data_IF_591063484486
#
_entry.id   IF_591063484486
#
_cell.length_a   1.000
_cell.length_b   1.000
_cell.length_c   1.000
_cell.angle_alpha   90.00
_cell.angle_beta   90.00
_cell.angle_gamma   90.00
#
_symmetry.space_group_name_H-M   'P 1'
#
loop_
_entity.id
_entity.type
_entity.pdbx_description
1 polymer ?
#
# COMPACT_ATOMS: atom_id res chain seq x y z
N UNK A 1 -5.45 -8.10 25.01
CA UNK A 1 -6.74 -7.00 24.23
C UNK A 1 -7.71 -7.84 23.46
N UNK A 2 -8.83 -9.00 23.49
CA UNK A 2 -8.73 -9.85 22.10
C UNK A 2 -9.08 -8.81 21.06
N UNK A 3 -8.77 -9.41 19.52
CA UNK A 3 -8.84 -8.51 18.43
C UNK A 3 -10.98 -8.51 18.85
N UNK A 4 -11.19 -7.31 18.30
CA UNK A 4 -12.66 -6.84 18.14
C UNK A 4 -12.82 -6.84 16.80
N UNK A 5 -13.10 -8.03 16.23
CA UNK A 5 -13.52 -8.65 14.74
C UNK A 5 -14.81 -8.40 14.12
N UNK A 6 -14.67 -6.75 14.03
CA UNK A 6 -16.09 -5.36 13.44
C UNK A 6 -16.34 -6.27 12.30
N UNK A 7 -17.23 -7.12 11.60
CA UNK A 7 -17.21 -7.20 9.79
C UNK A 7 -17.57 -6.07 9.28
N UNK A 8 -18.47 -5.38 9.72
CA UNK A 8 -18.58 -4.18 9.63
C UNK A 8 -17.74 -3.19 8.96
N UNK A 9 -16.62 -3.01 10.12
CA UNK A 9 -15.52 -2.29 9.28
C UNK A 9 -14.71 -3.18 8.64
N UNK A 10 -14.68 -4.44 8.56
CA UNK A 10 -14.10 -5.07 7.41
C UNK A 10 -14.60 -4.89 5.80
N UNK A 11 -16.18 -5.12 6.17
CA UNK A 11 -16.82 -4.11 4.42
C UNK A 11 -16.63 -3.55 4.29
N UNK A 12 -16.34 -2.49 5.29
CA UNK A 12 -16.10 -0.95 4.26
C UNK A 12 -14.51 -0.82 4.16
N UNK A 13 -13.56 -1.93 4.82
CA UNK A 13 -12.17 -1.61 4.17
C UNK A 13 -12.55 -2.08 2.95
N UNK A 14 -13.15 -3.26 2.64
CA UNK A 14 -13.44 -4.01 1.14
C UNK A 14 -13.49 -3.44 0.20
N UNK A 15 -14.92 -2.62 0.66
CA UNK A 15 -15.72 -1.36 -0.04
C UNK A 15 -14.63 0.21 -0.50
N UNK A 16 -13.78 0.35 0.42
CA UNK A 16 -13.03 1.25 0.29
C UNK A 16 -11.94 0.72 -0.64
N UNK A 17 -11.37 -0.54 -0.68
CA UNK A 17 -10.72 -1.08 -1.36
C UNK A 17 -10.70 -1.55 -3.27
N UNK A 18 -11.85 -1.43 -3.35
CA UNK A 18 -12.47 -1.95 -4.82
C UNK A 18 -11.85 -0.80 -6.23
N UNK A 19 -11.62 -1.00 -6.93
CA UNK A 19 -11.49 -0.81 -8.44
C UNK A 19 -12.95 0.15 -8.75
N UNK A 20 -12.78 1.56 -9.46
CA UNK A 20 -13.99 2.19 -10.07
C UNK A 20 -14.76 1.30 -10.98
N UNK A 21 -13.91 0.28 -11.36
CA UNK A 21 -15.21 -1.02 -12.40
C UNK A 21 -15.71 -1.70 -11.38
N UNK A 22 -15.59 -1.70 -9.75
CA UNK A 22 -15.76 -2.58 -8.85
C UNK A 22 -17.09 -2.10 -8.46
N UNK A 23 -17.74 -2.76 -8.20
CA UNK A 23 -19.63 -2.63 -7.15
C UNK A 23 -19.13 -4.25 -6.22
N UNK A 24 -19.34 -3.34 -4.86
CA UNK A 24 -20.22 -4.13 -3.77
C UNK A 24 -21.45 -4.14 -3.33
N UNK A 25 -21.99 -4.94 -3.56
CA UNK A 25 -23.49 -5.54 -3.02
C UNK A 25 -23.75 -6.06 -1.87
N UNK A 26 -24.17 -5.58 -0.52
CA UNK A 26 -24.21 -6.21 0.25
C UNK A 26 -25.58 -6.65 0.56
N UNK A 27 -26.09 -7.88 1.44
CA UNK A 27 -27.24 -7.70 1.96
C UNK A 27 -27.21 -8.55 3.28
N UNK A 28 -27.60 -7.97 4.39
CA UNK A 28 -27.47 -8.69 5.67
C UNK A 28 -28.83 -9.20 5.73
N UNK A 29 -28.84 -10.72 6.29
CA UNK A 29 -29.48 -11.64 7.07
C UNK A 29 -29.34 -11.43 8.50
N UNK A 30 -30.75 -12.73 9.22
CA UNK A 30 -30.73 -12.54 10.88
C UNK A 30 -29.61 -13.49 11.29
N UNK A 31 -28.91 -14.48 10.34
CA UNK A 31 -28.17 -15.45 10.22
C UNK A 31 -26.69 -15.29 10.01
N UNK A 32 -26.76 -14.63 8.81
CA UNK A 32 -25.38 -14.03 7.75
C UNK A 32 -25.31 -12.96 7.54
N UNK A 33 -23.90 -11.78 6.46
CA UNK A 33 -23.98 -11.30 5.78
C UNK A 33 -23.66 -12.29 4.55
N UNK A 34 -24.65 -11.64 3.63
CA UNK A 34 -23.63 -12.01 2.09
C UNK A 34 -23.31 -10.73 1.44
N UNK A 35 -22.13 -10.47 0.46
CA UNK A 35 -22.16 -9.35 0.19
C UNK A 35 -21.17 -9.93 -1.26
N UNK A 36 -21.43 -9.55 -2.53
CA UNK A 36 -20.51 -9.74 -3.67
C UNK A 36 -20.51 -8.78 -4.46
N UNK A 37 -19.13 -9.00 -5.11
CA UNK A 37 -18.68 -8.36 -6.14
C UNK A 37 -18.34 -8.35 -7.33
N UNK A 38 -18.89 -7.23 -7.89
CA UNK A 38 -18.94 -7.52 -9.50
C UNK A 38 -18.04 -6.42 -10.19
N UNK A 39 -17.58 -7.01 -11.47
CA UNK A 39 -16.84 -5.91 -12.11
C UNK A 39 -16.81 -5.81 -13.16
N UNK A 40 -17.20 -4.74 -13.70
CA UNK A 40 -17.27 -4.04 -15.33
C UNK A 40 -16.45 -4.74 -16.87
N UNK A 41 -14.89 -5.22 -15.78
CA UNK A 41 -13.57 -5.21 -16.41
C UNK A 41 -13.58 -6.84 -16.40
N UNK A 42 -14.17 -7.61 -15.79
CA UNK A 42 -14.71 -8.98 -15.41
C UNK A 42 -15.54 -9.68 -15.85
N UNK A 43 -15.56 -10.87 -16.02
CA UNK A 43 -16.54 -11.68 -16.54
C UNK A 43 -16.69 -12.75 -15.27
N UNK A 44 -15.84 -12.28 -14.39
CA UNK A 44 -15.95 -12.86 -12.98
C UNK A 44 -17.04 -11.91 -12.00
N UNK A 45 -17.39 -12.88 -10.91
CA UNK A 45 -18.32 -11.96 -9.73
C UNK A 45 -17.69 -12.68 -8.39
N UNK A 46 -17.38 -11.91 -7.44
CA UNK A 46 -17.20 -13.29 -6.45
C UNK A 46 -18.62 -12.54 -4.92
N UNK A 47 -18.98 -13.70 -4.80
CA UNK A 47 -19.70 -13.75 -3.46
C UNK A 47 -19.47 -14.48 -2.56
N UNK A 48 -19.20 -13.64 -1.16
CA UNK A 48 -18.98 -14.22 0.13
C UNK A 48 -20.36 -14.14 1.13
N UNK A 49 -19.99 -15.71 1.78
CA UNK A 49 -21.14 -15.29 2.58
C UNK A 49 -20.61 -15.55 4.29
N UNK A 50 -21.14 -15.06 5.24
CA UNK A 50 -20.01 -15.34 6.71
C UNK A 50 -20.90 -15.11 7.78
N UNK A 51 -20.99 -16.00 7.64
CA UNK A 51 -22.16 -16.59 9.36
C UNK A 51 -21.50 -16.13 10.17
N UNK A 52 -22.45 -16.24 11.48
CA UNK A 52 -22.51 -15.63 13.20
C UNK A 52 -21.12 -16.01 13.97
N UNK A 53 -20.51 -17.15 13.55
CA UNK A 53 -19.23 -17.14 14.16
C UNK A 53 -18.25 -16.86 13.50
N UNK A 54 -18.41 -15.85 12.95
CA UNK A 54 -16.73 -14.60 12.38
C UNK A 54 -16.30 -14.47 13.79
N UNK A 55 -15.15 -14.16 13.57
CA UNK A 55 -14.04 -14.95 12.51
C UNK A 55 -13.59 -15.83 12.01
N UNK A 56 -14.14 -16.94 12.52
CA UNK A 56 -13.98 -18.40 12.36
C UNK A 56 -14.11 -18.63 11.21
N UNK A 57 -13.21 -19.92 10.61
CA UNK A 57 -12.90 -19.89 8.78
C UNK A 57 -14.42 -20.62 8.48
N UNK A 58 -14.86 -21.65 9.25
CA UNK A 58 -15.96 -22.55 8.98
C UNK A 58 -17.56 -21.53 8.62
N UNK A 59 -16.97 -20.25 9.68
CA UNK A 59 -18.19 -19.24 9.15
C UNK A 59 -18.17 -18.37 7.67
N UNK A 60 -17.15 -18.87 7.19
CA UNK A 60 -16.60 -17.38 5.61
C UNK A 60 -17.04 -18.76 4.50
N UNK A 61 -18.13 -18.56 3.53
CA UNK A 61 -18.43 -19.49 2.46
C UNK A 61 -17.69 -17.95 1.51
N UNK A 62 -16.81 -18.81 0.67
CA UNK A 62 -16.46 -17.79 -0.93
C UNK A 62 -16.83 -18.71 -1.76
N UNK A 63 -17.60 -17.64 -2.82
CA UNK A 63 -17.98 -18.45 -4.00
C UNK A 63 -17.36 -17.30 -5.72
N UNK A 64 -16.81 -18.76 -6.36
CA UNK A 64 -16.41 -17.47 -7.63
C UNK A 64 -17.25 -17.89 -8.43
N UNK A 65 -18.02 -17.04 -9.38
CA UNK A 65 -19.19 -17.08 -10.51
C UNK A 65 -18.73 -16.59 -11.95
N UNK A 66 -18.94 -17.56 -12.83
CA UNK A 66 -18.34 -16.54 -14.19
C UNK A 66 -19.66 -16.91 -15.29
N UNK A 67 -19.51 -15.73 -16.11
CA UNK A 67 -20.82 -16.15 -17.12
C UNK A 67 -21.07 -17.08 -18.29
N UNK A 68 -19.45 -17.83 -18.21
CA UNK A 68 -20.26 -19.30 -18.66
C UNK A 68 -18.77 -20.43 -18.40
N UNK A 69 -19.19 -20.78 -16.74
CA UNK A 69 -18.30 -21.67 -16.18
C UNK A 69 -19.01 -22.89 -16.24
N UNK A 70 -18.14 -23.95 -17.15
CA UNK A 70 -18.01 -25.27 -17.18
C UNK A 70 -18.37 -26.00 -15.63
N UNK A 71 -18.84 -27.19 -15.93
CA UNK A 71 -18.53 -28.38 -14.23
C UNK A 71 -17.24 -28.48 -13.85
N UNK A 72 -16.29 -28.42 -14.82
CA UNK A 72 -15.02 -28.69 -14.23
C UNK A 72 -13.90 -27.53 -13.91
N UNK A 73 -14.96 -26.69 -14.56
CA UNK A 73 -13.85 -25.35 -14.06
C UNK A 73 -14.38 -24.81 -12.97
N UNK A 74 -15.87 -24.93 -12.73
CA UNK A 74 -16.49 -24.50 -11.61
C UNK A 74 -15.90 -25.47 -9.98
N UNK A 75 -15.46 -26.51 -10.17
CA UNK A 75 -14.59 -27.46 -9.35
C UNK A 75 -13.45 -27.06 -9.11
N UNK A 76 -12.35 -26.95 -9.88
CA UNK A 76 -11.56 -26.00 -9.94
C UNK A 76 -11.27 -24.67 -9.14
N UNK A 77 -12.26 -23.70 -9.56
CA UNK A 77 -12.60 -22.88 -8.41
C UNK A 77 -12.97 -22.90 -6.64
N UNK A 78 -13.30 -24.29 -7.00
CA UNK A 78 -13.86 -24.69 -5.04
C UNK A 78 -12.67 -25.06 -4.60
N UNK A 79 -11.64 -25.90 -5.23
CA UNK A 79 -10.52 -26.47 -4.78
C UNK A 79 -9.60 -25.43 -4.76
N UNK A 80 -9.37 -24.22 -5.41
CA UNK A 80 -8.94 -23.28 -5.30
C UNK A 80 -9.27 -22.25 -4.53
N UNK A 81 -10.77 -22.16 -4.07
CA UNK A 81 -10.87 -21.11 -2.62
C UNK A 81 -10.54 -21.84 -1.93
N UNK A 82 -10.91 -22.88 -1.34
CA UNK A 82 -10.51 -23.86 -0.47
C UNK A 82 -9.08 -23.75 0.04
N UNK A 83 -8.12 -24.44 -1.00
CA UNK A 83 -6.26 -23.85 -0.61
C UNK A 83 -6.14 -22.12 -0.44
N UNK A 84 -7.12 -21.36 -0.13
CA UNK A 84 -7.05 -20.20 -0.08
C UNK A 84 -7.44 -19.63 1.02
N UNK A 85 -8.55 -20.41 1.75
CA UNK A 85 -8.68 -19.90 2.96
C UNK A 85 -8.21 -21.21 3.68
N UNK A 86 -7.29 -22.16 3.11
CA UNK A 86 -6.36 -22.85 4.22
C UNK A 86 -5.31 -21.57 4.81
N UNK A 87 -5.16 -20.54 4.11
CA UNK A 87 -4.34 -19.49 4.48
C UNK A 87 -4.91 -18.61 5.61
N UNK A 88 -6.09 -18.79 5.97
CA UNK A 88 -7.00 -17.93 6.94
C UNK A 88 -6.74 -18.20 8.19
N UNK A 89 -6.04 -17.06 8.67
CA UNK A 89 -5.53 -16.41 10.19
C UNK A 89 -6.51 -15.79 11.17
N UNK A 90 -7.26 -16.92 11.72
CA UNK A 90 -8.46 -16.15 12.55
C UNK A 90 -7.89 -15.30 14.12
N UNK A 91 -6.61 -14.89 13.95
CA UNK A 91 -5.91 -13.87 15.36
C UNK A 91 -5.84 -12.84 14.79
N UNK A 92 -5.65 -12.96 13.13
CA UNK A 92 -5.67 -11.23 12.49
C UNK A 92 -6.61 -10.67 12.71
N UNK A 93 -6.44 -9.10 13.01
CA UNK A 93 -7.36 -8.06 12.63
C UNK A 93 -8.10 -7.99 11.95
N UNK A 94 -7.73 -8.13 10.96
CA UNK A 94 -9.25 -7.83 9.71
C UNK A 94 -8.80 -9.23 8.70
N UNK A 95 -9.18 -10.81 9.13
CA UNK A 95 -9.19 -11.71 8.24
C UNK A 95 -10.00 -11.82 6.84
N UNK A 96 -10.98 -11.27 7.22
CA UNK A 96 -12.05 -11.72 5.69
C UNK A 96 -11.14 -10.71 5.12
N UNK A 97 -11.30 -9.02 5.45
CA UNK A 97 -10.17 -7.88 4.56
C UNK A 97 -9.13 -8.22 4.17
N UNK A 98 -8.30 -9.04 4.83
CA UNK A 98 -7.03 -9.83 4.50
C UNK A 98 -7.18 -10.60 3.26
N UNK A 99 -8.01 -11.41 3.10
CA UNK A 99 -8.01 -12.70 2.74
C UNK A 99 -8.58 -12.17 1.45
N UNK A 100 -9.75 -11.35 1.25
CA UNK A 100 -10.54 -10.48 0.10
C UNK A 100 -9.36 -10.08 -0.92
N UNK A 101 -8.55 -9.19 -0.43
CA UNK A 101 -7.79 -8.36 -0.75
C UNK A 101 -6.69 -8.82 -1.60
N UNK A 102 -5.99 -9.98 -0.78
CA UNK A 102 -4.79 -10.79 -1.28
C UNK A 102 -5.36 -12.23 -2.52
N UNK A 103 -6.27 -12.34 -2.14
CA UNK A 103 -6.44 -13.84 -2.78
C UNK A 103 -7.36 -13.71 -4.11
N UNK A 104 -8.77 -12.88 -3.53
CA UNK A 104 -9.96 -12.67 -4.28
C UNK A 104 -10.65 -11.29 -5.04
N UNK A 105 -9.75 -9.88 -4.79
CA UNK A 105 -10.22 -8.93 -5.83
C UNK A 105 -9.11 -8.80 -6.49
N UNK A 106 -8.33 -9.36 -6.42
CA UNK A 106 -7.51 -9.64 -7.37
C UNK A 106 -8.16 -10.02 -9.31
N UNK A 107 -8.75 -11.26 -8.83
CA UNK A 107 -9.17 -11.98 -9.95
C UNK A 107 -10.06 -11.24 -11.08
N UNK A 108 -10.63 -9.77 -10.16
CA UNK A 108 -11.67 -9.20 -10.70
C UNK A 108 -10.63 -7.98 -11.70
N UNK A 109 -9.24 -8.02 -11.50
CA UNK A 109 -8.31 -6.74 -11.97
C UNK A 109 -8.48 -7.21 -13.54
N UNK A 110 -8.44 -6.28 -14.35
CA UNK A 110 -8.36 -6.30 -15.73
C UNK A 110 -7.18 -7.20 -16.17
N UNK A 111 -7.51 -8.09 -17.00
CA UNK A 111 -6.34 -9.01 -17.44
C UNK A 111 -5.97 -7.97 -18.22
N UNK A 112 -4.56 -7.11 -18.37
CA UNK A 112 -3.72 -6.69 -19.69
C UNK A 112 -3.59 -5.31 -19.19
N UNK A 113 -2.40 -4.61 -18.11
CA UNK A 113 -1.78 -3.81 -18.99
C UNK A 113 0.00 -3.96 -18.86
N UNK A 114 0.06 -4.33 -20.68
CA UNK A 114 1.39 -4.55 -20.46
C UNK A 114 2.30 -3.67 -19.84
N UNK A 115 3.38 -3.87 -19.32
CA UNK A 115 4.92 -2.50 -19.13
C UNK A 115 4.65 -1.82 -20.42
N UNK A 116 4.78 -0.74 -20.08
CA UNK A 116 4.96 0.28 -21.13
C UNK A 116 6.68 0.47 -20.83
N UNK A 117 7.04 0.45 -22.00
CA UNK A 117 8.75 0.84 -22.04
C UNK A 117 9.41 1.89 -21.19
N UNK A 118 10.22 2.37 -21.19
CA UNK A 118 11.16 3.32 -20.00
C UNK A 118 11.27 4.47 -20.72
N UNK A 119 10.69 5.40 -20.32
CA UNK A 119 10.83 6.52 -20.86
C UNK A 119 12.34 6.86 -21.31
N UNK A 120 12.81 6.97 -22.81
CA UNK A 120 14.22 7.65 -23.13
C UNK A 120 14.38 8.91 -22.42
N UNK A 121 15.57 8.80 -21.55
CA UNK A 121 16.32 10.13 -20.87
C UNK A 121 16.22 11.28 -21.92
N UNK A 122 15.96 12.31 -21.55
CA UNK A 122 16.11 13.72 -22.05
C UNK A 122 17.07 14.21 -22.17
N UNK A 123 18.44 15.42 -22.58
CA UNK A 123 18.92 15.75 -22.93
C UNK A 123 19.35 17.03 -21.97
N UNK A 124 20.63 17.06 -21.21
CA UNK A 124 20.49 18.11 -20.45
C UNK A 124 20.80 19.37 -21.43
N UNK A 125 20.42 20.28 -20.40
CA UNK A 125 21.33 21.35 -21.02
C UNK A 125 20.31 23.00 -19.98
N UNK A 126 21.06 23.10 -19.23
CA UNK A 126 21.16 24.86 -18.33
C UNK A 126 20.35 24.95 -17.79
N UNK A 127 19.79 26.60 -16.79
CA UNK A 127 21.29 26.83 -15.77
C UNK A 127 20.59 26.47 -14.71
N UNK A 128 21.27 26.30 -13.29
CA UNK A 128 21.52 27.25 -12.02
C UNK A 128 20.49 28.17 -11.15
N UNK A 129 19.41 27.45 -11.11
CA UNK A 129 18.53 27.66 -10.22
C UNK A 129 18.43 26.33 -9.08
N UNK A 130 18.98 26.79 -8.06
CA UNK A 130 18.86 25.76 -6.73
C UNK A 130 17.65 25.16 -6.53
N UNK A 131 17.43 23.47 -7.18
CA UNK A 131 16.47 22.43 -7.53
C UNK A 131 15.78 22.87 -6.52
N UNK A 132 14.31 23.55 -5.82
CA UNK A 132 13.62 22.99 -4.36
C UNK A 132 13.51 20.95 -4.61
N UNK A 133 13.80 21.06 -3.48
CA UNK A 133 13.53 19.60 -3.21
C UNK A 133 11.94 18.91 -3.16
N UNK A 134 11.06 18.39 -3.38
CA UNK A 134 10.25 17.65 -3.21
C UNK A 134 9.88 16.89 -2.07
N UNK A 135 8.94 16.47 -1.53
CA UNK A 135 8.62 15.24 -0.56
C UNK A 135 7.33 14.21 -1.14
N UNK A 136 7.05 13.05 -0.41
CA UNK A 136 6.21 12.09 -0.87
C UNK A 136 5.83 11.39 0.51
N UNK A 137 4.03 10.98 0.70
CA UNK A 137 4.05 10.43 1.48
C UNK A 137 3.25 8.76 0.78
N UNK A 138 3.74 7.68 1.04
CA UNK A 138 2.85 6.60 0.73
C UNK A 138 3.01 5.78 1.96
N UNK A 139 1.01 5.25 1.89
CA UNK A 139 1.14 4.33 3.42
C UNK A 139 0.53 3.24 3.01
N UNK A 140 0.79 1.97 3.04
CA UNK A 140 0.41 0.70 2.52
C UNK A 140 -0.25 -0.03 4.27
N UNK A 141 -1.25 -0.74 4.11
CA UNK A 141 -1.73 -2.26 5.09
C UNK A 141 -0.73 -2.19 6.35
N UNK A 142 0.41 -2.85 5.83
CA UNK A 142 1.54 -3.24 6.91
C UNK A 142 2.70 -2.57 5.35
N UNK A 143 4.20 -2.98 6.31
CA UNK A 143 5.22 -3.32 5.57
C UNK A 143 5.91 -4.70 6.32
N UNK A 144 5.79 -5.22 6.37
CA UNK A 144 6.00 -6.46 7.20
C UNK A 144 7.85 -7.13 5.90
N UNK A 145 6.89 -7.67 4.98
CA UNK A 145 7.61 -8.56 4.25
C UNK A 145 8.99 -8.39 3.90
N UNK A 146 10.26 -8.90 4.40
CA UNK A 146 11.63 -8.60 4.35
C UNK A 146 12.16 -8.35 2.78
N UNK A 147 11.87 -9.30 2.05
CA UNK A 147 12.15 -8.44 0.38
C UNK A 147 11.76 -6.98 0.53
N UNK A 148 10.55 -6.96 0.43
CA UNK A 148 9.91 -5.53 0.25
C UNK A 148 10.67 -3.91 0.98
N UNK A 149 11.28 -4.30 2.32
CA UNK A 149 11.92 -3.34 3.04
C UNK A 149 13.05 -3.72 2.35
N UNK A 150 13.56 -4.87 2.16
CA UNK A 150 15.19 -4.35 1.15
C UNK A 150 15.20 -3.51 -0.24
N UNK A 151 13.77 -4.66 -1.08
CA UNK A 151 13.71 -3.40 -2.54
C UNK A 151 13.75 -1.93 -2.33
N UNK A 152 12.79 -1.59 -1.54
CA UNK A 152 12.43 -0.02 -0.73
C UNK A 152 13.80 0.59 -0.49
N UNK A 153 14.83 -0.14 0.57
CA UNK A 153 16.21 0.51 0.38
C UNK A 153 16.87 0.52 -0.58
N UNK A 154 17.00 -0.40 -1.53
CA UNK A 154 17.60 -0.25 -2.38
C UNK A 154 17.75 0.47 -3.68
N UNK A 155 16.07 0.68 -3.92
CA UNK A 155 15.28 1.61 -4.66
C UNK A 155 15.73 3.02 -4.02
N UNK A 156 15.60 3.57 -3.38
CA UNK A 156 15.57 4.81 -2.43
C UNK A 156 16.70 5.07 -2.26
N UNK A 157 17.88 4.28 -2.00
CA UNK A 157 19.19 4.55 -2.52
C UNK A 157 19.70 4.96 -3.11
N UNK A 158 19.03 4.42 -4.71
CA UNK A 158 19.87 4.15 -5.90
C UNK A 158 18.98 5.55 -7.09
N UNK A 159 17.93 6.20 -6.46
CA UNK A 159 17.49 7.48 -6.63
C UNK A 159 18.03 8.80 -5.78
N UNK A 160 18.84 7.99 -4.56
CA UNK A 160 19.58 9.24 -4.07
C UNK A 160 18.40 10.18 -2.95
N UNK A 161 17.40 9.31 -2.52
CA UNK A 161 16.16 9.52 -1.98
C UNK A 161 16.88 9.77 -0.33
N UNK A 162 16.31 10.63 0.28
CA UNK A 162 16.53 11.02 1.58
C UNK A 162 14.70 10.51 2.35
N UNK A 163 14.88 9.56 3.15
CA UNK A 163 13.33 9.32 4.53
C UNK A 163 13.14 8.07 4.49
N UNK A 164 12.64 7.79 4.41
CA UNK A 164 12.03 6.45 5.60
C UNK A 164 11.34 5.33 5.46
N UNK A 165 10.97 4.33 6.03
CA UNK A 165 10.17 3.23 5.95
C UNK A 165 9.59 3.14 7.60
N UNK A 166 8.50 2.92 7.64
CA UNK A 166 8.34 2.49 8.72
C UNK A 166 7.58 1.26 9.00
N UNK A 167 7.97 -0.01 9.24
CA UNK A 167 7.52 -1.31 9.21
C UNK A 167 6.43 -1.93 10.03
N UNK A 168 5.39 -3.10 10.04
CA UNK A 168 4.20 -3.34 10.89
C UNK A 168 3.25 -2.45 10.18
N UNK A 169 2.26 -2.84 10.92
CA UNK A 169 0.98 -1.77 10.92
C UNK A 169 0.93 -0.29 11.14
N UNK A 170 0.76 0.57 10.31
CA UNK A 170 0.27 0.84 9.22
C UNK A 170 2.27 1.29 8.50
N UNK A 171 2.22 0.67 7.20
CA UNK A 171 3.16 0.68 6.82
C UNK A 171 3.59 1.88 6.27
N UNK A 172 4.34 2.73 6.42
CA UNK A 172 4.10 4.11 6.35
C UNK A 172 5.88 4.55 5.36
N UNK A 173 6.07 5.30 4.10
CA UNK A 173 7.24 5.46 3.11
C UNK A 173 6.89 6.85 2.88
N UNK A 174 7.87 7.51 3.51
CA UNK A 174 8.04 9.07 3.48
C UNK A 174 9.43 8.92 2.39
N UNK A 175 9.39 10.37 1.59
CA UNK A 175 10.77 10.04 0.61
C UNK A 175 11.13 11.97 0.29
N UNK A 176 11.89 12.09 0.18
CA UNK A 176 12.38 13.98 -0.13
C UNK A 176 13.54 13.71 -1.24
N UNK A 177 13.62 13.99 -2.25
CA UNK A 177 14.43 13.99 -2.99
C UNK A 177 14.18 15.34 -4.58
N UNK A 178 14.70 14.84 -5.46
CA UNK A 178 14.39 15.71 -6.97
C UNK A 178 12.91 14.87 -7.14
N UNK A 179 12.24 15.78 -7.82
CA UNK A 179 11.03 15.50 -8.24
C UNK A 179 11.35 14.56 -9.04
N UNK A 180 11.52 13.84 -10.32
CA UNK A 180 11.54 13.30 -11.30
C UNK A 180 12.00 11.79 -10.43
N UNK A 181 13.18 12.11 -9.30
CA UNK A 181 13.62 10.80 -8.80
C UNK A 181 12.23 10.11 -7.46
N UNK A 182 11.81 11.43 -7.01
CA UNK A 182 10.34 10.88 -6.48
C UNK A 182 9.63 10.03 -7.43
N UNK A 183 8.74 11.08 -8.59
CA UNK A 183 8.18 10.70 -9.64
C UNK A 183 8.60 8.97 -9.99
N UNK A 184 9.38 8.69 -10.11
CA UNK A 184 9.90 7.26 -10.42
C UNK A 184 10.24 6.74 -8.93
N UNK A 185 10.31 6.83 -7.80
CA UNK A 185 9.93 6.32 -6.60
C UNK A 185 8.62 5.35 -6.34
N UNK A 186 8.11 6.40 -6.75
CA UNK A 186 6.37 6.49 -6.49
C UNK A 186 6.07 5.40 -7.51
N UNK A 187 6.65 5.11 -8.72
CA UNK A 187 5.77 4.46 -9.76
C UNK A 187 6.54 3.75 -9.49
N UNK A 188 7.52 3.01 -8.96
CA UNK A 188 8.56 1.60 -9.02
C UNK A 188 7.85 0.97 -7.77
N UNK A 189 7.53 1.72 -6.82
CA UNK A 189 6.67 1.20 -5.38
C UNK A 189 5.64 0.74 -5.86
N UNK A 190 5.33 1.62 -6.45
CA UNK A 190 3.44 1.34 -6.74
C UNK A 190 3.40 -0.11 -7.88
N UNK A 191 4.18 -0.11 -8.64
CA UNK A 191 4.45 -1.68 -9.57
C UNK A 191 4.14 -3.02 -9.05
N UNK A 192 4.69 -3.04 -6.96
CA UNK A 192 4.84 -4.16 -6.26
C UNK A 192 3.37 -4.15 -6.48
N UNK A 193 2.84 -5.86 -5.53
CA UNK A 193 2.01 -6.12 -5.09
C UNK A 193 2.29 -5.67 -2.97
N UNK A 194 1.26 -4.56 -3.39
CA UNK A 194 0.93 -4.10 -1.72
C UNK A 194 -0.78 -4.39 -1.51
N UNK A 195 -0.71 -4.37 -0.22
CA UNK A 195 -2.83 -4.08 0.42
C UNK A 195 -2.66 -2.84 1.04
N UNK A 196 -3.77 -2.34 0.03
CA UNK A 196 -4.15 -1.39 0.56
C UNK A 196 -3.15 0.57 0.24
N UNK A 197 -2.27 0.46 -0.98
CA UNK A 197 -0.98 1.24 -0.88
C UNK A 197 -2.10 2.52 -1.71
N UNK A 198 -1.70 3.35 -0.75
CA UNK A 198 -2.48 4.90 -1.08
C UNK A 198 -1.13 6.13 -1.15
N UNK A 199 -0.89 6.77 -1.93
CA UNK A 199 -0.48 8.18 -2.00
C UNK A 199 -1.21 9.45 -1.38
N UNK A 200 -0.75 9.45 -0.10
CA UNK A 200 -1.00 10.87 0.83
C UNK A 200 -1.07 11.58 0.38
N UNK A 201 0.79 11.98 0.05
CA UNK A 201 1.17 13.23 -0.57
C UNK A 201 1.43 12.86 -1.96
N UNK A 202 1.29 13.60 -2.69
CA UNK A 202 2.03 12.94 -4.56
C UNK A 202 2.66 14.78 -3.92
N UNK A 203 4.03 14.47 -5.09
CA UNK A 203 5.17 15.42 -5.10
C UNK A 203 4.93 16.48 -4.53
N UNK A 204 5.44 17.50 -3.48
CA UNK A 204 5.07 18.69 -3.28
C UNK A 204 6.16 19.22 -3.21
N UNK A 205 7.06 20.84 -3.45
CA UNK A 205 7.87 21.58 -2.75
C UNK A 205 8.23 21.51 -1.18
N UNK A 206 9.36 21.35 -0.93
CA UNK A 206 9.93 21.57 0.71
C UNK A 206 10.94 22.37 0.77
N UNK A 207 10.92 23.96 0.34
CA UNK A 207 11.94 24.65 0.27
C UNK A 207 12.67 24.84 1.35
N UNK A 208 12.42 24.58 2.66
CA UNK A 208 13.25 24.37 3.60
C UNK A 208 14.45 23.43 3.46
N UNK A 209 14.38 22.39 2.61
CA UNK A 209 15.53 21.41 2.25
C UNK A 209 16.09 21.50 1.47
N UNK A 210 16.27 22.60 0.86
CA UNK A 210 17.08 23.14 -0.28
C UNK A 210 18.80 22.70 -0.29
N UNK A 211 18.93 23.07 1.30
CA UNK A 211 20.52 23.19 1.31
C UNK A 211 20.73 21.64 1.71
N UNK A 212 19.78 21.08 2.05
CA UNK A 212 20.18 19.52 2.99
C UNK A 212 20.09 18.24 2.31
N UNK A 213 19.33 18.37 0.82
CA UNK A 213 19.42 17.48 0.29
C UNK A 213 20.55 17.47 -0.95
N UNK A 214 21.25 18.39 -1.22
CA UNK A 214 22.40 18.84 -2.31
C UNK A 214 24.01 18.36 -1.37
N UNK A 215 23.94 18.52 0.13
CA UNK A 215 25.42 17.90 0.73
C UNK A 215 25.58 16.88 1.49
N UNK A 216 24.45 15.83 0.99
CA UNK A 216 24.84 14.84 1.12
C UNK A 216 25.54 13.63 0.28
N UNK A 217 26.02 13.98 -1.15
CA UNK A 217 26.80 13.11 -1.83
C UNK A 217 28.10 13.32 -2.07
N UNK A 218 28.48 12.82 -1.31
CA UNK A 218 30.10 12.60 -1.38
C UNK A 218 30.31 11.57 -2.78
N UNK A 219 31.12 12.31 -3.66
CA UNK A 219 31.11 11.80 -4.99
C UNK A 219 31.91 10.65 -5.26
N UNK A 220 32.58 9.77 -4.22
CA UNK A 220 33.32 8.96 -4.06
C UNK A 220 33.22 7.28 -4.16
N UNK A 221 32.01 7.45 -4.53
CA UNK A 221 31.10 5.97 -5.22
C UNK A 221 31.86 5.84 -6.20
N UNK A 222 31.64 4.04 -6.71
CA UNK A 222 32.63 3.61 -8.11
C UNK A 222 31.14 3.94 -9.21
N UNK A 223 30.55 4.71 -9.27
CA UNK A 223 29.56 5.11 -10.02
C UNK A 223 29.29 6.25 -10.69
N UNK A 224 30.51 7.84 -10.38
CA UNK A 224 30.48 8.90 -10.52
C UNK A 224 28.83 9.49 -10.72
N UNK A 225 28.59 10.20 -9.43
CA UNK A 225 27.24 11.11 -9.46
C UNK A 225 26.34 10.89 -8.38
N UNK A 226 26.21 11.58 -7.47
CA UNK A 226 24.84 11.76 -7.13
C UNK A 226 24.97 10.73 -5.32
N UNK A 227 24.99 11.48 -4.38
CA UNK A 227 25.34 10.46 -3.57
C UNK A 227 24.43 9.23 -2.92
N UNK A 228 25.08 8.49 -2.29
CA UNK A 228 23.97 7.49 -1.58
C UNK A 228 22.89 8.27 -1.20
N UNK A 229 21.44 8.23 -0.79
CA UNK A 229 20.50 8.85 -0.23
C UNK A 229 20.52 7.95 1.05
N UNK A 230 19.86 8.36 2.24
CA UNK A 230 19.67 8.32 3.48
C UNK A 230 18.34 7.69 3.72
N UNK A 231 17.99 6.84 3.94
CA UNK A 231 16.96 5.27 4.47
C UNK A 231 17.41 5.02 5.25
N UNK A 232 16.08 5.34 6.22
CA UNK A 232 15.97 4.83 7.52
C UNK A 232 14.61 3.94 7.79
N UNK A 233 15.01 2.71 8.46
CA UNK A 233 13.76 1.94 8.80
C UNK A 233 13.77 2.51 10.58
N UNK A 234 12.19 2.26 10.53
CA UNK A 234 11.76 2.96 11.77
C UNK A 234 10.60 1.40 12.21
N UNK A 235 10.47 0.92 13.44
CA UNK A 235 9.14 -0.04 14.05
C UNK A 235 7.92 0.91 14.15
N UNK A 236 8.57 2.31 14.98
CA UNK A 236 7.47 2.70 15.87
C UNK A 236 7.37 4.55 15.15
N UNK A 237 5.68 4.37 14.77
CA UNK A 237 5.19 5.72 14.74
C UNK A 237 5.88 7.19 15.12
N UNK A 238 6.18 6.68 16.63
CA UNK A 238 7.01 8.00 17.44
C UNK A 238 7.94 8.38 16.44
N UNK A 239 8.92 7.80 16.10
CA UNK A 239 10.45 7.48 15.45
C UNK A 239 9.90 8.44 14.12
N UNK A 240 9.02 7.92 13.67
CA UNK A 240 8.73 9.08 12.46
C UNK A 240 8.27 10.01 12.13
N UNK A 241 7.09 10.40 13.61
CA UNK A 241 7.02 11.81 13.96
C UNK A 241 8.44 12.60 14.20
N UNK A 242 8.73 12.01 14.94
CA UNK A 242 10.44 12.85 15.61
C UNK A 242 11.36 13.16 14.23
N UNK A 243 11.36 12.01 13.52
CA UNK A 243 12.21 12.22 12.03
C UNK A 243 11.64 13.90 11.39
N UNK A 244 10.39 13.61 11.03
CA UNK A 244 9.81 14.44 10.14
C UNK A 244 9.75 16.41 11.18
N UNK A 245 9.53 16.16 12.77
CA UNK A 245 9.75 17.31 13.32
C UNK A 245 11.32 17.94 13.05
N UNK A 246 12.21 16.31 13.19
CA UNK A 246 13.74 17.18 13.39
C UNK A 246 14.45 18.34 11.86
N UNK A 247 13.51 17.97 10.69
CA UNK A 247 13.68 18.14 9.49
C UNK A 247 12.61 19.43 9.20
N UNK A 248 11.61 19.47 9.33
CA UNK A 248 10.31 20.07 8.80
C UNK A 248 9.76 20.68 10.18
N UNK A 249 9.60 20.78 11.84
CA UNK A 249 9.20 21.25 12.53
C UNK A 249 7.44 20.64 12.35
N UNK A 250 6.74 21.08 13.42
CA UNK A 250 5.46 20.38 13.73
C UNK A 250 5.11 20.27 11.84
N UNK A 251 4.98 21.27 11.46
CA UNK A 251 4.55 22.04 10.01
C UNK A 251 4.72 20.12 9.23
N UNK A 252 5.61 19.68 9.21
CA UNK A 252 6.00 18.80 8.73
C UNK A 252 5.23 17.02 9.14
N UNK A 253 5.36 17.21 10.42
CA UNK A 253 4.42 15.85 11.56
C UNK A 253 3.13 15.70 10.91
N UNK A 254 2.71 17.16 10.40
CA UNK A 254 1.02 16.83 10.46
C UNK A 254 1.21 16.47 9.10
N UNK A 255 2.28 16.01 8.39
CA UNK A 255 1.44 14.90 6.97
C UNK A 255 1.51 13.73 7.58
N UNK A 256 1.53 13.22 8.47
CA UNK A 256 0.99 12.11 9.71
C UNK A 256 -0.10 12.21 10.39
N UNK A 257 0.08 13.30 11.31
CA UNK A 257 -1.49 13.29 12.08
C UNK A 257 -2.44 13.66 11.52
N UNK A 258 -2.57 14.63 10.51
CA UNK A 258 -3.72 14.75 9.39
C UNK A 258 -4.32 13.55 8.78
N UNK A 259 -3.76 12.85 8.52
CA UNK A 259 -3.87 11.66 7.97
C UNK A 259 -4.47 10.02 9.23
N UNK A 260 -4.55 10.87 10.50
CA UNK A 260 -4.93 10.08 11.58
C UNK A 260 -3.51 9.30 12.29
N UNK A 261 -2.13 9.39 11.70
CA UNK A 261 -1.51 8.41 12.38
C UNK A 261 -0.56 9.32 13.34
N UNK A 262 -0.83 8.62 14.79
CA UNK A 262 -0.02 9.15 15.78
C UNK A 262 -0.73 10.56 16.19
N UNK A 263 -2.29 10.25 16.23
CA UNK A 263 -3.03 10.85 17.09
C UNK A 263 -3.27 10.29 18.24
N UNK A 264 -3.08 8.85 18.35
CA UNK A 264 -3.53 8.30 19.34
C UNK A 264 -2.03 8.11 20.61
N UNK A 265 -1.76 9.45 21.37
CA UNK A 265 -0.70 9.78 22.10
C UNK A 265 -1.04 10.75 23.35
N UNK A 266 -2.73 11.00 23.61
CA UNK A 266 -2.85 12.26 24.72
C UNK A 266 -4.11 11.58 25.41
N UNK A 267 -4.19 10.65 25.93
CA UNK A 267 -5.12 10.77 27.17
C UNK A 267 -5.44 9.62 27.85
N UNK A 268 -4.91 9.41 29.77
CA UNK A 268 -5.15 8.70 30.09
C UNK A 268 -3.31 8.12 31.58
#
# INVERSE_FOLDING_TARGET
MEPQHDLAAELELVSASLLPSEILHSHVSADHTVFTVTSSDSQLSLSVTVGQGFPKKESVAVEIKGGQMGRDEAAGWIDWVQGKLDDWDEDQDYPLYEAMTTHFLPLLAPVGTTPSPPPSKPPALAPDVPAVPHHALMVSHHLLAPSKRKDLHALSSSLSLIGFSKTGHPGIMYAIGDLLDLEEWIREVKSWQWLALRVRLAPLPVPEEAGNVVQKGQETGARGGKGRGEWSEMEKVGEALEWLRKRGGEERAKVLTDIGIGAGGGKG
#
